data_IF_121064363428
#
_entry.id   IF_121064363428
#
_cell.length_a   1.000
_cell.length_b   1.000
_cell.length_c   1.000
_cell.angle_alpha   90.00
_cell.angle_beta   90.00
_cell.angle_gamma   90.00
#
_symmetry.space_group_name_H-M   'P 1'
#
loop_
_entity.id
_entity.type
_entity.pdbx_description
1 polymer ?
#
# COMPACT_ATOMS: atom_id res chain seq x y z
N UNK A 1 3.56 23.44 -0.85
CA UNK A 1 2.98 22.11 -0.31
C UNK A 1 0.95 22.51 -1.02
N UNK A 2 0.69 21.49 -2.03
CA UNK A 2 -0.82 21.73 -2.21
C UNK A 2 -1.41 20.98 -1.50
N UNK A 3 -2.61 21.10 -1.41
CA UNK A 3 -3.79 20.04 -0.46
C UNK A 3 -5.21 20.09 -1.36
N UNK A 4 -5.35 18.52 -0.79
CA UNK A 4 -6.71 18.07 -1.61
C UNK A 4 -7.47 17.24 -0.57
N UNK A 5 -8.30 18.07 -0.52
CA UNK A 5 -9.53 17.35 0.04
C UNK A 5 -10.20 16.47 -1.12
N UNK A 6 -10.96 15.38 -0.27
CA UNK A 6 -11.19 13.83 -1.41
C UNK A 6 -12.17 13.01 -0.58
N UNK A 7 -13.51 12.73 -0.94
CA UNK A 7 -14.68 12.18 -0.47
C UNK A 7 -14.67 10.65 -0.46
N UNK A 8 -14.18 10.45 -2.31
CA UNK A 8 -14.43 9.37 -2.94
C UNK A 8 -13.42 8.19 -3.52
N UNK A 9 -13.21 7.65 -4.54
CA UNK A 9 -11.96 7.01 -5.05
C UNK A 9 -11.63 7.44 -6.05
N UNK A 10 -13.00 8.35 -6.98
CA UNK A 10 -12.44 8.99 -8.39
C UNK A 10 -11.85 10.60 -7.99
N UNK A 11 -12.15 11.46 -6.80
CA UNK A 11 -11.22 12.17 -6.14
C UNK A 11 -10.47 12.33 -5.77
N UNK A 12 -9.83 10.81 -5.30
CA UNK A 12 -8.55 10.26 -4.41
C UNK A 12 -7.69 10.17 -5.96
N UNK A 13 -7.88 9.76 -7.09
CA UNK A 13 -7.68 9.01 -8.26
C UNK A 13 -7.11 10.42 -9.03
N UNK A 14 -7.89 11.40 -9.07
CA UNK A 14 -7.57 12.70 -9.52
C UNK A 14 -6.76 13.58 -8.89
N UNK A 15 -6.84 13.53 -7.48
CA UNK A 15 -5.51 14.17 -6.64
C UNK A 15 -4.13 13.90 -6.91
N UNK A 16 -4.07 12.09 -7.06
CA UNK A 16 -2.97 11.48 -7.63
C UNK A 16 -2.82 12.13 -8.91
N UNK A 17 -3.41 12.05 -9.46
CA UNK A 17 -3.42 12.41 -11.07
C UNK A 17 -2.74 13.97 -11.55
N UNK A 18 -3.58 15.34 -10.64
CA UNK A 18 -2.94 16.50 -10.73
C UNK A 18 -1.38 16.64 -9.95
N UNK A 19 -1.74 15.50 -8.64
CA UNK A 19 -0.12 15.92 -8.75
C UNK A 19 0.70 15.28 -9.44
N UNK A 20 0.39 14.85 -9.58
CA UNK A 20 1.58 13.92 -10.84
C UNK A 20 2.24 14.80 -11.95
N UNK A 21 1.07 15.44 -12.73
CA UNK A 21 1.02 16.27 -13.42
C UNK A 21 1.52 17.97 -13.15
N UNK A 22 1.24 18.15 -11.80
CA UNK A 22 2.13 19.04 -11.51
C UNK A 22 3.89 19.29 -10.75
N UNK A 23 4.17 20.13 -11.00
CA UNK A 23 5.66 20.73 -10.38
C UNK A 23 5.36 20.63 -8.81
N UNK A 24 4.83 19.84 -8.10
CA UNK A 24 4.78 19.47 -6.40
C UNK A 24 5.70 19.27 -6.14
N UNK A 25 6.55 19.79 -5.25
CA UNK A 25 7.50 19.05 -4.80
C UNK A 25 6.55 18.13 -3.06
N UNK A 26 5.62 19.06 -2.97
CA UNK A 26 5.29 18.42 -1.20
C UNK A 26 3.79 18.70 -1.62
N UNK A 27 2.92 17.56 -1.22
CA UNK A 27 1.12 17.34 -1.21
C UNK A 27 0.67 17.07 -0.44
N UNK A 28 -0.30 17.09 0.22
CA UNK A 28 -1.00 16.90 1.30
C UNK A 28 -2.79 16.10 1.14
N UNK A 29 -3.15 14.98 0.80
CA UNK A 29 -4.55 14.55 0.77
C UNK A 29 -5.30 14.27 1.94
N UNK A 30 -6.43 15.15 2.46
CA UNK A 30 -7.08 14.57 3.65
C UNK A 30 -8.61 14.03 2.60
N UNK A 31 -8.15 12.70 3.33
CA UNK A 31 -9.46 11.44 3.09
C UNK A 31 -10.63 11.75 3.57
N UNK A 32 -12.03 12.17 3.01
CA UNK A 32 -13.16 12.41 4.26
C UNK A 32 -13.60 10.91 4.25
N UNK A 33 -13.75 9.95 3.52
CA UNK A 33 -14.64 8.88 3.44
C UNK A 33 -13.64 7.62 2.76
N UNK A 34 -14.17 6.69 2.85
CA UNK A 34 -13.27 5.48 2.43
C UNK A 34 -13.18 5.48 0.74
N UNK A 35 -11.95 4.93 0.42
CA UNK A 35 -11.26 5.61 -0.75
C UNK A 35 -10.39 4.02 -1.08
N UNK A 36 -9.94 3.54 -2.29
CA UNK A 36 -9.32 2.83 -2.83
C UNK A 36 -7.65 3.41 -3.09
N UNK A 37 -7.09 1.95 -2.85
CA UNK A 37 -5.59 2.38 -3.22
C UNK A 37 -5.33 2.87 -4.98
N UNK A 38 -4.53 3.69 -5.20
CA UNK A 38 -4.22 4.33 -6.26
C UNK A 38 -2.45 3.54 -6.65
N UNK A 39 -2.87 2.79 -7.36
CA UNK A 39 -1.27 2.21 -7.99
C UNK A 39 -0.41 3.49 -8.73
N UNK A 40 -0.63 4.34 -8.98
CA UNK A 40 0.03 5.81 -9.77
C UNK A 40 0.47 6.43 -8.68
N UNK A 41 0.53 5.90 -7.44
CA UNK A 41 1.36 6.63 -6.17
C UNK A 41 2.39 5.88 -6.56
N UNK A 42 2.89 4.95 -7.58
CA UNK A 42 4.88 4.75 -7.45
C UNK A 42 5.16 5.37 -8.33
N UNK A 43 4.55 6.49 -9.01
CA UNK A 43 5.23 7.29 -10.09
C UNK A 43 5.51 8.41 -9.08
N UNK A 44 5.30 8.86 -8.24
CA UNK A 44 5.06 10.12 -7.67
C UNK A 44 6.69 9.83 -6.47
N UNK A 45 7.48 9.09 -6.87
CA UNK A 45 9.13 8.88 -6.18
C UNK A 45 9.83 10.06 -5.57
N UNK A 46 9.75 11.06 -6.12
CA UNK A 46 10.37 12.71 -5.72
C UNK A 46 9.14 13.68 -5.14
N UNK A 47 8.48 13.27 -4.78
CA UNK A 47 7.01 14.06 -4.24
C UNK A 47 7.03 13.76 -2.86
N UNK A 48 6.96 14.34 -2.48
CA UNK A 48 6.91 14.14 -0.25
C UNK A 48 5.09 14.06 -0.51
N UNK A 49 4.98 13.22 0.04
CA UNK A 49 2.88 13.18 0.17
C UNK A 49 2.51 12.92 1.68
N UNK A 50 2.20 13.26 2.23
CA UNK A 50 1.23 13.16 3.67
C UNK A 50 -0.32 12.89 3.17
N UNK A 51 -0.71 11.79 3.51
CA UNK A 51 -1.83 11.07 2.77
C UNK A 51 -2.83 10.76 4.56
N UNK A 52 -3.62 11.35 4.75
CA UNK A 52 -4.25 12.01 6.42
C UNK A 52 -5.40 11.22 6.01
N UNK A 53 -6.41 10.38 7.35
CA UNK A 53 -7.71 9.96 7.38
C UNK A 53 -7.94 10.17 8.69
N UNK A 54 -9.50 9.85 8.93
CA UNK A 54 -9.83 10.57 10.32
C UNK A 54 -10.17 8.90 10.63
N UNK A 55 -9.70 7.72 10.90
CA UNK A 55 -10.55 6.05 11.24
C UNK A 55 -11.15 5.72 10.03
N UNK A 56 -10.62 6.23 8.45
CA UNK A 56 -11.30 5.88 7.15
C UNK A 56 -10.99 4.80 6.56
N UNK A 57 -11.61 4.12 5.80
CA UNK A 57 -10.71 2.57 5.02
C UNK A 57 -10.25 3.24 3.47
N UNK A 58 -8.86 2.88 3.97
CA UNK A 58 -8.21 3.01 2.75
C UNK A 58 -7.88 1.56 2.10
N UNK A 59 -8.79 0.73 1.30
CA UNK A 59 -9.40 -0.38 0.43
C UNK A 59 -8.00 -0.79 -0.45
N UNK A 60 -7.52 -1.78 -0.14
CA UNK A 60 -6.38 -2.08 -1.32
C UNK A 60 -7.05 -3.29 -1.97
N UNK A 61 -7.85 -3.02 -3.08
CA UNK A 61 -8.07 -4.27 -4.08
C UNK A 61 -7.33 -5.16 -4.79
N UNK A 62 -7.22 -6.62 -5.19
CA UNK A 62 -6.51 -7.49 -5.60
C UNK A 62 -7.11 -7.40 -7.06
N UNK A 63 -6.26 -6.54 -7.97
CA UNK A 63 -6.47 -7.13 -9.30
C UNK A 63 -5.87 -8.51 -9.90
N UNK A 64 -6.61 -9.41 -10.19
CA UNK A 64 -5.73 -10.79 -10.60
C UNK A 64 -5.56 -10.57 -12.03
N UNK A 65 -5.18 -9.86 -12.43
CA UNK A 65 -5.28 -9.72 -14.13
C UNK A 65 -3.78 -9.47 -14.54
N UNK A 66 -3.01 -9.29 -14.20
CA UNK A 66 -1.81 -9.10 -14.47
C UNK A 66 -0.79 -9.53 -14.51
N UNK A 67 -1.27 -11.10 -14.45
CA UNK A 67 -0.20 -12.48 -14.64
C UNK A 67 -0.24 -12.92 -15.90
N UNK A 68 -1.08 -12.00 -16.67
CA UNK A 68 -0.83 -12.78 -18.15
C UNK A 68 -0.11 -11.79 -19.22
N UNK A 69 0.17 -10.37 -18.79
CA UNK A 69 0.69 -9.06 -19.34
C UNK A 69 2.61 -9.25 -19.00
N UNK A 70 3.14 -9.66 -18.05
CA UNK A 70 4.20 -9.92 -17.66
C UNK A 70 5.05 -11.02 -17.29
N UNK A 71 5.97 -11.40 -18.63
CA UNK A 71 6.00 -12.76 -18.51
C UNK A 71 7.51 -13.01 -17.72
N UNK A 72 7.93 -11.44 -16.52
CA UNK A 72 9.47 -11.59 -15.93
C UNK A 72 8.56 -11.49 -13.98
N UNK A 73 7.27 -11.75 -13.98
CA UNK A 73 6.54 -11.95 -12.93
C UNK A 73 6.38 -13.90 -12.22
N UNK A 74 7.25 -14.14 -12.57
CA UNK A 74 7.38 -16.04 -12.99
C UNK A 74 7.24 -16.43 -11.47
N UNK A 75 6.71 -15.50 -10.83
CA UNK A 75 6.77 -16.09 -9.20
C UNK A 75 5.04 -15.50 -8.05
N UNK A 76 4.29 -16.10 -8.14
CA UNK A 76 3.30 -15.58 -7.83
C UNK A 76 3.19 -15.17 -6.38
N UNK A 77 3.41 -13.74 -6.44
CA UNK A 77 2.75 -12.63 -5.13
C UNK A 77 2.24 -11.77 -5.84
N UNK A 78 1.07 -11.78 -5.96
CA UNK A 78 0.31 -10.91 -6.51
C UNK A 78 1.05 -9.30 -5.74
N UNK A 79 1.34 -8.58 -6.29
CA UNK A 79 2.11 -7.35 -5.62
C UNK A 79 1.19 -6.24 -4.99
N UNK A 80 0.24 -6.63 -3.87
CA UNK A 80 -0.88 -5.69 -3.50
C UNK A 80 -0.69 -4.37 -3.43
N UNK A 81 0.94 -3.68 -2.98
CA UNK A 81 1.21 -2.78 -2.67
C UNK A 81 2.45 -2.22 -3.28
N UNK A 82 3.10 -1.87 -4.03
CA UNK A 82 4.46 -1.70 -4.33
C UNK A 82 5.05 -0.20 -4.73
N UNK A 83 5.62 -0.14 -4.16
CA UNK A 83 6.02 1.55 -3.93
C UNK A 83 7.80 1.74 -3.98
N UNK A 84 8.41 2.77 -4.70
CA UNK A 84 9.97 3.27 -4.53
C UNK A 84 9.60 4.98 -4.34
N UNK A 85 8.90 5.42 -3.38
CA UNK A 85 9.11 6.21 -3.04
C UNK A 85 9.30 6.86 -1.49
N UNK A 86 10.28 8.09 -1.21
CA UNK A 86 11.00 8.13 -0.26
C UNK A 86 10.76 9.08 0.68
N UNK A 87 9.33 9.77 0.34
CA UNK A 87 8.48 10.47 1.59
C UNK A 87 7.14 10.56 1.86
N UNK A 88 6.70 9.85 1.26
CA UNK A 88 5.13 9.42 2.18
C UNK A 88 4.99 8.86 3.69
N UNK A 89 4.10 9.67 3.65
CA UNK A 89 3.59 9.79 5.64
C UNK A 89 2.01 9.06 5.25
N UNK A 90 1.58 8.11 5.59
CA UNK A 90 0.11 7.40 5.83
C UNK A 90 -0.55 8.15 7.59
N UNK A 91 -1.30 8.81 7.68
CA UNK A 91 -1.95 9.01 8.80
C UNK A 91 -3.17 8.25 9.32
N UNK A 92 -3.57 7.81 10.32
CA UNK A 92 -4.94 7.62 10.95
C UNK A 92 -6.10 6.77 9.64
N UNK A 93 -5.89 6.37 8.92
CA UNK A 93 -6.09 5.26 8.05
C UNK A 93 -6.18 3.60 8.60
N UNK A 94 -7.37 3.03 8.02
CA UNK A 94 -7.62 1.88 8.48
C UNK A 94 -7.34 1.12 6.79
N UNK A 95 -5.82 0.13 6.85
CA UNK A 95 -6.22 -0.62 5.74
C UNK A 95 -6.63 -1.64 5.62
N UNK A 96 -7.56 -1.89 5.06
CA UNK A 96 -8.64 -3.01 4.71
C UNK A 96 -8.28 -4.07 3.29
N UNK A 97 -8.89 -5.11 3.56
CA UNK A 97 -8.13 -6.07 2.36
C UNK A 97 -9.39 -6.82 2.08
N UNK A 98 -10.01 -6.69 1.15
CA UNK A 98 -11.34 -7.12 0.29
C UNK A 98 -10.82 -8.29 -0.73
N UNK A 99 -10.54 -9.51 -0.39
CA UNK A 99 -10.51 -10.59 -0.99
C UNK A 99 -12.08 -10.98 -1.80
N UNK A 100 -12.20 -10.58 -2.94
CA UNK A 100 -13.10 -10.96 -3.81
C UNK A 100 -12.97 -12.44 -4.45
N UNK A 101 -13.49 -13.51 -3.34
CA UNK A 101 -13.27 -14.40 -3.24
C UNK A 101 -13.22 -15.68 -4.50
N UNK A 102 -13.57 -14.91 -5.61
CA UNK A 102 -13.90 -15.66 -7.03
C UNK A 102 -13.14 -15.99 -8.05
N UNK A 103 -12.24 -15.36 -7.85
CA UNK A 103 -10.84 -15.54 -8.86
C UNK A 103 -9.27 -16.43 -8.63
N UNK A 104 -9.20 -16.69 -7.41
CA UNK A 104 -8.23 -17.02 -6.46
C UNK A 104 -8.38 -18.54 -6.03
N UNK A 105 -9.57 -18.93 -5.89
CA UNK A 105 -9.97 -20.31 -4.56
C UNK A 105 -10.37 -21.19 -5.59
N UNK A 106 -10.22 -22.25 -7.03
CA UNK A 106 -10.33 -23.06 -7.53
C UNK A 106 -8.61 -23.37 -7.97
N UNK A 107 -7.72 -23.13 -7.37
CA UNK A 107 -6.27 -23.32 -7.67
C UNK A 107 -5.57 -23.45 -6.51
N UNK A 108 -5.23 -24.72 -6.18
CA UNK A 108 -5.40 -25.22 -4.41
C UNK A 108 -3.61 -25.08 -4.55
N UNK A 109 -2.71 -24.64 -5.63
CA UNK A 109 -1.13 -24.00 -5.76
C UNK A 109 -1.58 -22.75 -4.71
N UNK A 110 -2.16 -21.98 -5.44
CA UNK A 110 -2.47 -20.55 -4.79
C UNK A 110 -3.11 -20.70 -3.14
N UNK A 111 -3.87 -21.74 -2.73
CA UNK A 111 -3.80 -21.82 -1.09
C UNK A 111 -2.96 -22.49 -0.35
N UNK A 112 -1.78 -23.02 -0.99
CA UNK A 112 -0.63 -22.83 0.01
C UNK A 112 0.42 -22.25 0.37
N UNK A 113 0.19 -20.81 -0.25
CA UNK A 113 1.42 -19.80 -0.20
C UNK A 113 0.65 -18.44 1.11
N UNK A 114 1.60 -17.85 1.77
CA UNK A 114 1.49 -16.46 1.82
C UNK A 114 1.08 -15.21 0.75
N UNK A 115 0.43 -14.58 1.09
CA UNK A 115 -0.09 -13.24 0.14
C UNK A 115 1.20 -12.09 -0.02
N UNK A 116 1.32 -11.78 -0.58
CA UNK A 116 2.66 -10.60 -0.52
C UNK A 116 1.83 -9.47 -0.77
N UNK A 117 1.60 -8.47 0.44
CA UNK A 117 0.74 -7.33 0.67
C UNK A 117 1.24 -6.34 0.59
N UNK A 118 2.25 -5.73 1.20
CA UNK A 118 3.03 -4.87 0.56
C UNK A 118 4.58 -5.04 0.89
N UNK A 119 5.29 -4.79 -0.51
CA UNK A 119 6.53 -4.44 -0.69
C UNK A 119 7.13 -3.14 -1.40
N UNK A 120 8.47 -2.49 -0.48
CA UNK A 120 8.79 -1.73 -0.34
C UNK A 120 10.36 -1.89 -0.95
N UNK A 121 10.58 -1.10 -2.38
CA UNK A 121 12.25 -1.17 -2.73
C UNK A 121 12.48 0.41 -2.79
N UNK A 122 13.77 0.40 -2.55
CA UNK A 122 14.24 1.93 -2.12
C UNK A 122 13.07 3.05 -1.62
N UNK A 123 12.46 2.90 -0.54
CA UNK A 123 11.38 3.66 -0.13
C UNK A 123 11.71 3.80 1.28
N UNK A 124 11.21 4.84 1.25
CA UNK A 124 11.03 5.45 3.04
C UNK A 124 10.03 6.43 3.05
N UNK A 125 8.86 5.36 4.22
CA UNK A 125 7.58 5.39 4.22
C UNK A 125 7.23 5.29 6.20
N UNK A 126 6.39 6.08 5.89
CA UNK A 126 6.13 6.02 7.46
C UNK A 126 4.09 6.09 7.65
N UNK A 127 4.23 5.16 8.23
CA UNK A 127 2.61 4.84 8.95
C UNK A 127 2.42 5.32 10.29
N UNK A 128 1.65 5.96 10.44
CA UNK A 128 1.05 6.47 11.63
C UNK A 128 -0.48 6.46 12.36
N UNK A 129 -0.58 6.21 13.14
CA UNK A 129 -1.72 5.66 14.42
C UNK A 129 -2.76 5.16 12.71
N UNK A 130 -2.23 4.19 12.31
CA UNK A 130 -2.95 3.37 11.42
C UNK A 130 -3.12 2.27 11.76
N UNK A 131 -4.58 1.45 10.91
CA UNK A 131 -4.57 0.23 11.48
C UNK A 131 -4.81 -0.72 9.73
N UNK A 132 -4.00 -2.16 10.46
CA UNK A 132 -3.77 -3.08 9.44
C UNK A 132 -4.76 -4.18 10.13
N UNK A 133 -6.01 -4.58 9.02
CA UNK A 133 -6.52 -5.51 9.41
C UNK A 133 -6.52 -6.88 8.13
N UNK A 134 -6.02 -8.35 8.89
CA UNK A 134 -5.90 -9.32 7.63
C UNK A 134 -7.07 -9.82 8.40
N UNK A 135 -8.67 -10.20 7.43
CA UNK A 135 -9.47 -10.85 7.89
C UNK A 135 -9.19 -12.09 6.66
N UNK A 136 -8.39 -12.70 7.06
CA UNK A 136 -8.30 -13.58 6.13
C UNK A 136 -7.62 -14.94 7.09
N UNK A 137 -7.67 -16.05 6.90
CA UNK A 137 -6.71 -17.39 7.53
C UNK A 137 -5.49 -17.33 7.07
N UNK A 138 -4.72 -16.41 6.30
CA UNK A 138 -3.82 -16.50 5.37
C UNK A 138 -3.00 -15.66 5.91
N UNK A 139 -1.58 -15.66 5.98
CA UNK A 139 -0.37 -14.93 6.41
C UNK A 139 -0.28 -13.88 4.93
N UNK A 140 -0.09 -12.39 5.72
CA UNK A 140 0.07 -11.98 4.89
C UNK A 140 1.54 -11.24 4.60
N UNK A 141 1.78 -10.79 3.73
CA UNK A 141 4.12 -10.91 3.88
C UNK A 141 3.94 -9.08 3.37
N UNK A 142 4.64 -8.65 4.38
CA UNK A 142 5.11 -7.15 3.94
C UNK A 142 7.05 -7.04 4.23
N UNK A 143 6.89 -7.08 2.80
CA UNK A 143 8.30 -7.11 2.35
C UNK A 143 9.24 -5.59 2.27
N UNK A 144 10.18 -5.50 2.88
CA UNK A 144 11.24 -4.13 2.61
C UNK A 144 11.91 -4.74 2.26
N UNK A 145 12.48 -4.27 1.21
CA UNK A 145 14.20 -4.32 0.22
C UNK A 145 14.81 -2.98 0.10
N UNK A 146 16.19 -2.79 -0.69
CA UNK A 146 16.52 -2.21 -1.16
C UNK A 146 17.41 -0.83 -0.58
N UNK A 147 17.48 -1.14 0.47
CA UNK A 147 17.57 0.09 1.53
C UNK A 147 16.58 0.85 1.78
N UNK A 148 15.59 0.03 1.62
CA UNK A 148 14.22 0.75 2.62
C UNK A 148 14.48 0.95 4.15
N UNK A 149 13.27 1.73 4.34
CA UNK A 149 12.73 2.39 5.68
C UNK A 149 11.76 2.01 6.13
N UNK A 150 10.87 1.61 6.50
CA UNK A 150 9.83 1.56 6.89
C UNK A 150 9.63 1.72 8.61
N UNK A 151 8.97 2.83 8.85
CA UNK A 151 8.40 3.42 9.79
C UNK A 151 6.72 2.84 10.26
N UNK A 152 6.97 2.19 11.25
CA UNK A 152 5.23 1.73 11.74
C UNK A 152 4.99 2.51 13.11
N UNK A 153 4.47 3.92 13.40
CA UNK A 153 4.22 4.22 14.90
C UNK A 153 2.83 4.81 15.30
N UNK A 154 2.94 3.92 16.65
CA UNK A 154 1.50 3.61 16.76
C UNK A 154 0.43 2.85 15.90
N UNK A 155 1.07 1.62 15.07
CA UNK A 155 0.18 0.99 14.50
C UNK A 155 -0.54 0.19 15.15
N UNK A 156 -1.48 -0.60 14.72
CA UNK A 156 -2.36 -1.94 15.29
C UNK A 156 -2.08 -2.78 14.37
N UNK A 157 -2.18 -3.79 14.52
CA UNK A 157 -2.24 -5.56 13.75
C UNK A 157 -2.61 -6.12 13.72
N UNK A 158 -4.23 -6.16 13.06
CA UNK A 158 -5.04 -7.03 13.44
C UNK A 158 -5.19 -8.62 13.04
N UNK A 159 -4.77 -9.89 12.92
CA UNK A 159 -4.59 -10.72 11.92
C UNK A 159 -2.91 -11.24 11.91
N UNK A 160 -2.93 -11.80 11.19
CA UNK A 160 -1.39 -12.81 11.03
C UNK A 160 -0.33 -11.87 9.80
N UNK A 161 0.35 -11.60 10.28
CA UNK A 161 1.20 -10.36 9.32
C UNK A 161 3.24 -11.36 9.52
N UNK A 162 3.41 -11.40 8.45
CA UNK A 162 5.10 -11.18 8.18
C UNK A 162 5.51 -10.70 7.95
N UNK A 163 6.51 -10.12 8.43
CA UNK A 163 7.44 -8.82 8.01
C UNK A 163 9.15 -9.49 7.30
N UNK A 164 9.51 -9.33 6.31
CA UNK A 164 10.46 -9.79 5.35
C UNK A 164 11.48 -8.55 5.46
N UNK A 165 12.67 -8.64 5.09
CA UNK A 165 13.66 -7.25 5.15
C UNK A 165 14.81 -8.16 4.62
N UNK A 166 15.58 -6.77 3.28
CA UNK A 166 16.99 -7.57 3.78
C UNK A 166 17.63 -6.77 4.66
N UNK A 167 19.35 -6.89 4.59
CA UNK A 167 20.49 -6.62 5.53
C UNK A 167 20.28 -5.42 5.42
N UNK A 168 19.83 -4.66 4.03
CA UNK A 168 20.32 -3.07 3.94
C UNK A 168 19.12 -2.21 4.46
N UNK A 169 17.85 -2.66 4.33
CA UNK A 169 16.73 -2.07 5.08
C UNK A 169 16.13 -2.38 6.73
N UNK A 170 15.30 -1.23 6.66
CA UNK A 170 15.25 -1.40 7.96
C UNK A 170 13.49 -0.91 8.09
N UNK A 171 13.16 -2.18 9.28
CA UNK A 171 11.44 -2.09 10.24
C UNK A 171 11.79 -1.96 10.86
N UNK A 172 11.27 -0.45 10.94
CA UNK A 172 11.06 0.19 12.87
C UNK A 172 9.25 0.21 13.25
N UNK A 173 9.28 -0.61 14.28
CA UNK A 173 7.87 -0.53 15.37
C UNK A 173 7.80 0.28 16.17
N UNK A 174 6.95 1.40 16.72
CA UNK A 174 7.34 1.99 17.86
C UNK A 174 6.32 2.58 18.39
#
# INVERSE_FOLDING_TARGET
>A
MCEYFVEDTIQFFDAIAKIKSGKNEEASILIGNNVDHCHLLRFLDAVKLNIVGRNVNYNIYLDCKELSSNPAWKFNSTLLFHSDNHDITYSGLKFTYNIQSYDLMDDPILNSFSIVFMEFYNSEINFKDCHFKNSTDRIFEIIVKNESTIIFEKCNFEGNFNFIFDIQSNIIIK
#
